data_IF_718389889343
#
_entry.id   IF_718389889343
#
_cell.length_a   1.000
_cell.length_b   1.000
_cell.length_c   1.000
_cell.angle_alpha   90.00
_cell.angle_beta   90.00
_cell.angle_gamma   90.00
#
_symmetry.space_group_name_H-M   'P 1'
#
loop_
_entity.id
_entity.type
_entity.pdbx_description
1 polymer ?
#
# COMPACT_ATOMS: atom_id res chain seq x y z
N UNK A 1 -65.07 7.62 -23.61
CA UNK A 1 -63.98 7.51 -22.52
C UNK A 1 -62.76 8.11 -23.51
N UNK A 2 -62.18 9.74 -23.32
CA UNK A 2 -61.08 9.66 -23.94
C UNK A 2 -59.59 9.52 -22.79
N UNK A 3 -58.79 8.58 -23.85
CA UNK A 3 -57.18 8.43 -23.04
C UNK A 3 -56.55 9.69 -22.77
N UNK A 4 -56.16 10.07 -21.45
CA UNK A 4 -55.13 10.92 -21.05
C UNK A 4 -53.75 10.39 -21.29
N UNK A 5 -53.32 11.05 -22.54
CA UNK A 5 -51.80 11.14 -22.42
C UNK A 5 -51.93 11.82 -21.15
N UNK A 6 -50.68 11.63 -20.64
CA UNK A 6 -50.29 11.99 -20.09
C UNK A 6 -48.51 12.46 -20.37
N UNK A 7 -48.21 13.38 -20.99
CA UNK A 7 -47.15 13.81 -22.15
C UNK A 7 -46.00 13.89 -20.91
N UNK A 8 -45.31 13.86 -20.29
CA UNK A 8 -43.88 13.69 -19.34
C UNK A 8 -42.87 14.37 -20.56
N UNK A 9 -43.35 15.62 -20.47
CA UNK A 9 -41.81 16.73 -20.97
C UNK A 9 -41.96 17.70 -19.35
N UNK A 10 -41.02 17.26 -19.06
CA UNK A 10 -40.41 18.38 -17.93
C UNK A 10 -38.60 17.53 -17.53
N UNK A 11 -38.37 18.55 -18.49
CA UNK A 11 -36.71 18.56 -18.07
C UNK A 11 -36.89 19.11 -16.95
N UNK A 12 -36.55 18.86 -15.91
CA UNK A 12 -35.96 19.60 -14.50
C UNK A 12 -35.03 18.83 -14.11
N UNK A 13 -33.93 19.29 -13.63
CA UNK A 13 -32.57 18.74 -12.95
C UNK A 13 -33.37 17.49 -11.31
N UNK A 14 -33.34 16.39 -12.02
CA UNK A 14 -33.91 15.34 -11.20
C UNK A 14 -32.11 15.12 -10.90
N UNK A 15 -31.80 15.47 -9.50
CA UNK A 15 -30.76 15.05 -8.57
C UNK A 15 -30.28 13.34 -8.83
N UNK A 16 -29.69 13.09 -9.50
CA UNK A 16 -29.55 11.53 -9.96
C UNK A 16 -28.36 10.81 -9.18
N UNK A 17 -29.15 10.19 -7.86
CA UNK A 17 -28.35 9.79 -7.29
C UNK A 17 -27.67 8.46 -7.38
N UNK A 18 -27.79 7.77 -8.38
CA UNK A 18 -26.63 6.91 -9.56
C UNK A 18 -25.86 7.29 -9.97
N UNK A 19 -25.42 8.66 -10.20
CA UNK A 19 -24.62 9.77 -10.78
C UNK A 19 -23.65 9.93 -9.41
N UNK A 20 -24.25 9.91 -8.23
CA UNK A 20 -23.59 10.26 -6.89
C UNK A 20 -22.53 8.90 -6.51
N UNK A 21 -23.41 7.96 -6.96
CA UNK A 21 -22.68 6.50 -6.33
C UNK A 21 -21.75 5.72 -7.14
N UNK A 22 -21.53 6.36 -8.87
CA UNK A 22 -20.97 5.95 -9.42
C UNK A 22 -19.46 5.59 -9.10
N UNK A 23 -18.96 6.88 -8.69
CA UNK A 23 -17.38 7.07 -7.79
C UNK A 23 -17.12 6.12 -6.80
N UNK A 24 -18.73 5.73 -5.91
CA UNK A 24 -18.59 4.97 -4.97
C UNK A 24 -18.35 3.18 -5.30
N UNK A 25 -18.86 2.99 -6.13
CA UNK A 25 -19.04 1.39 -6.79
C UNK A 25 -17.58 0.64 -6.95
N UNK A 26 -16.32 1.93 -7.09
CA UNK A 26 -15.27 1.04 -6.66
C UNK A 26 -14.89 0.06 -5.26
N UNK A 27 -15.84 0.97 -4.16
CA UNK A 27 -15.35 0.27 -2.29
C UNK A 27 -16.34 -1.24 -3.08
N UNK A 28 -17.32 -1.76 -3.82
CA UNK A 28 -17.87 -2.81 -3.52
C UNK A 28 -16.86 -3.78 -3.68
N UNK A 29 -15.79 -3.60 -4.41
CA UNK A 29 -14.66 -4.78 -5.23
C UNK A 29 -13.79 -4.70 -3.68
N UNK A 30 -14.04 -4.11 -3.19
CA UNK A 30 -13.13 -4.44 -1.57
C UNK A 30 -13.41 -5.77 -1.17
N UNK A 31 -12.61 -6.70 -0.67
CA UNK A 31 -12.69 -7.34 0.45
C UNK A 31 -13.14 -7.08 1.68
N UNK A 32 -13.89 -7.46 2.24
CA UNK A 32 -14.85 -6.58 3.73
C UNK A 32 -13.52 -6.60 4.48
N UNK A 33 -12.49 -7.59 5.04
CA UNK A 33 -11.62 -7.07 5.68
C UNK A 33 -10.83 -5.63 5.26
N UNK A 34 -10.51 -5.82 3.89
CA UNK A 34 -10.15 -4.11 3.80
C UNK A 34 -10.97 -2.88 3.73
N UNK A 35 -12.27 -2.92 3.84
CA UNK A 35 -13.18 -2.04 3.33
C UNK A 35 -12.47 -0.83 4.65
N UNK A 36 -13.17 -1.32 6.01
CA UNK A 36 -12.70 -0.24 6.88
C UNK A 36 -11.48 0.15 7.09
N UNK A 37 -10.32 -0.21 6.63
CA UNK A 37 -8.86 0.02 6.77
C UNK A 37 -8.84 0.86 5.69
N UNK A 38 -9.71 0.88 4.45
CA UNK A 38 -8.64 1.61 3.24
C UNK A 38 -9.84 2.88 3.60
N UNK A 39 -11.19 2.72 3.96
CA UNK A 39 -11.83 4.06 4.13
C UNK A 39 -11.99 5.10 5.33
N UNK A 40 -11.10 4.83 6.42
CA UNK A 40 -11.10 5.23 7.44
C UNK A 40 -9.46 6.03 7.42
N UNK A 41 -8.30 5.53 6.04
CA UNK A 41 -7.09 6.08 6.07
C UNK A 41 -7.09 7.12 5.81
N UNK A 42 -6.00 8.23 6.45
CA UNK A 42 -6.14 9.71 6.26
C UNK A 42 -5.22 10.23 4.69
N UNK A 43 -4.41 9.39 4.15
CA UNK A 43 -3.68 9.23 2.96
C UNK A 43 -4.65 9.88 1.66
N UNK A 44 -4.40 10.81 0.64
CA UNK A 44 -5.50 11.14 -0.23
C UNK A 44 -6.88 10.73 -0.11
N UNK A 45 -7.14 10.94 -1.68
CA UNK A 45 -8.79 10.49 -1.78
C UNK A 45 -8.75 9.15 -1.56
N UNK A 46 -10.06 8.77 -1.41
CA UNK A 46 -10.89 7.25 -0.99
C UNK A 46 -11.18 6.64 -2.18
N UNK A 47 -11.25 7.50 -3.53
CA UNK A 47 -11.26 6.70 -4.70
C UNK A 47 -9.91 6.11 -5.12
N UNK A 48 -9.35 6.95 -5.17
CA UNK A 48 -7.55 6.96 -5.50
C UNK A 48 -7.49 5.59 -5.07
N UNK A 49 -7.63 5.74 -3.62
CA UNK A 49 -6.45 4.96 -2.09
C UNK A 49 -7.80 3.23 -3.08
N UNK A 50 -8.82 3.38 -3.03
CA UNK A 50 -9.32 1.91 -3.48
C UNK A 50 -9.08 1.37 -4.51
N UNK A 51 -9.10 2.02 -5.71
CA UNK A 51 -8.48 1.66 -7.01
C UNK A 51 -6.82 0.98 -7.00
N UNK A 52 -5.76 2.06 -6.14
CA UNK A 52 -4.56 2.02 -5.56
C UNK A 52 -4.62 0.78 -5.08
N UNK A 53 -5.60 0.41 -3.38
CA UNK A 53 -5.55 -1.30 -3.05
C UNK A 53 -6.00 -2.60 -3.69
N UNK A 54 -6.80 -2.12 -4.91
CA UNK A 54 -7.20 -3.04 -5.47
C UNK A 54 -6.05 -4.01 -6.55
N UNK A 55 -5.69 -2.57 -6.97
CA UNK A 55 -4.49 -3.08 -7.83
C UNK A 55 -3.78 -3.28 -7.49
N UNK A 56 -2.80 -2.95 -6.23
CA UNK A 56 -2.21 -3.73 -5.55
C UNK A 56 -2.04 -4.80 -5.35
N UNK A 57 -3.52 -5.25 -4.77
CA UNK A 57 -4.08 -6.64 -4.49
C UNK A 57 -3.72 -7.53 -5.56
N UNK A 58 -4.68 -7.39 -6.96
CA UNK A 58 -4.43 -7.78 -8.16
C UNK A 58 -3.16 -8.25 -8.47
N UNK A 59 -2.03 -7.36 -8.06
CA UNK A 59 -0.81 -7.86 -8.72
C UNK A 59 0.20 -8.88 -7.62
N UNK A 60 -0.36 -8.31 -6.66
CA UNK A 60 0.03 -9.37 -5.52
C UNK A 60 -0.48 -10.57 -5.16
N UNK A 61 -1.73 -10.91 -5.75
CA UNK A 61 -2.08 -11.69 -6.13
C UNK A 61 -1.52 -12.92 -7.13
N UNK A 62 -0.94 -11.91 -8.34
CA UNK A 62 -0.41 -12.67 -9.27
C UNK A 62 1.46 -12.61 -9.08
N UNK A 63 1.74 -12.55 -7.37
CA UNK A 63 3.21 -12.64 -7.35
C UNK A 63 3.96 -11.68 -7.39
N UNK A 64 3.30 -10.52 -8.02
CA UNK A 64 3.89 -9.38 -8.19
C UNK A 64 3.85 -7.77 -8.14
N UNK A 65 4.69 -6.75 -8.73
CA UNK A 65 4.32 -5.65 -7.88
C UNK A 65 3.35 -4.91 -9.31
N UNK A 66 2.61 -3.95 -8.80
CA UNK A 66 2.07 -3.25 -10.17
C UNK A 66 2.86 -2.17 -11.09
N UNK A 67 3.14 -2.95 -12.32
CA UNK A 67 4.32 -1.74 -13.00
C UNK A 67 3.34 -0.22 -13.61
N UNK A 68 1.94 -0.22 -13.36
CA UNK A 68 1.33 0.67 -14.19
C UNK A 68 1.12 1.60 -13.04
N UNK A 69 1.31 3.26 -13.14
CA UNK A 69 1.23 4.09 -12.04
C UNK A 69 0.15 4.26 -10.88
N UNK A 70 0.37 3.96 -9.44
CA UNK A 70 -0.40 3.82 -8.99
C UNK A 70 -0.60 5.73 -8.51
N UNK A 71 -1.91 5.73 -8.75
CA UNK A 71 -2.21 6.99 -8.81
C UNK A 71 -3.01 7.37 -7.01
N UNK A 72 -1.99 7.19 -5.74
CA UNK A 72 -2.27 7.86 -4.82
C UNK A 72 -1.10 8.05 -3.42
N UNK A 73 -0.41 7.10 -3.93
CA UNK A 73 0.90 7.35 -2.62
C UNK A 73 1.83 8.33 -3.71
N UNK A 74 2.63 9.64 -3.25
CA UNK A 74 3.11 10.19 -3.90
C UNK A 74 4.82 9.21 -4.18
N UNK A 75 5.32 9.71 -4.89
CA UNK A 75 6.63 8.83 -5.76
C UNK A 75 7.89 8.77 -4.97
N UNK A 76 7.91 9.61 -4.05
CA UNK A 76 8.86 8.68 -2.53
C UNK A 76 8.33 7.38 -2.06
N UNK A 77 7.33 7.75 -1.68
CA UNK A 77 6.24 6.60 -0.86
C UNK A 77 6.36 5.49 -1.33
N UNK A 78 6.03 5.66 -2.48
CA UNK A 78 5.62 4.50 -3.71
C UNK A 78 6.86 3.58 -3.88
N UNK A 79 7.88 4.36 -4.02
CA UNK A 79 9.40 3.59 -4.09
C UNK A 79 10.42 3.37 -2.84
N UNK A 80 9.92 3.92 -1.72
CA UNK A 80 10.09 3.21 -0.17
C UNK A 80 9.22 1.86 -0.23
N UNK A 81 7.89 1.81 -0.68
CA UNK A 81 6.89 0.92 0.02
C UNK A 81 7.53 -0.52 -0.85
N UNK A 82 7.92 -0.28 -2.73
CA UNK A 82 8.03 -1.19 -3.19
C UNK A 82 9.44 -1.88 -2.71
N UNK A 83 10.14 -0.81 -2.60
CA UNK A 83 12.01 -1.39 -2.28
C UNK A 83 11.56 -2.19 -1.07
N UNK A 84 10.46 -1.81 0.14
CA UNK A 84 10.51 -3.01 1.35
C UNK A 84 9.75 -4.49 0.90
N UNK A 85 9.01 -4.14 0.14
CA UNK A 85 8.35 -5.48 -0.40
C UNK A 85 9.05 -6.62 -1.37
N UNK A 86 9.84 -5.83 -2.19
CA UNK A 86 11.12 -6.59 -2.77
C UNK A 86 11.94 -6.93 -1.72
N UNK A 87 12.85 -6.37 -0.88
CA UNK A 87 13.60 -6.70 0.23
C UNK A 87 12.95 -8.12 0.79
N UNK A 88 11.70 -7.56 1.33
CA UNK A 88 11.33 -9.03 1.91
C UNK A 88 11.18 -9.90 1.58
N UNK A 89 11.69 -10.14 -0.17
CA UNK A 89 10.97 -11.46 -0.54
C UNK A 89 9.56 -12.15 -0.27
N UNK A 90 8.83 -11.27 -0.16
CA UNK A 90 6.90 -11.91 -0.03
C UNK A 90 6.32 -11.79 -0.99
N UNK A 91 6.61 -11.45 -2.13
CA UNK A 91 6.12 -11.18 -3.44
C UNK A 91 5.59 -13.20 -3.64
N UNK A 92 6.53 -14.09 -3.37
CA UNK A 92 6.18 -15.08 -4.14
C UNK A 92 5.08 -16.11 -2.97
N UNK A 93 4.98 -15.61 -1.92
CA UNK A 93 3.95 -15.95 -1.09
C UNK A 93 2.32 -15.40 -1.55
N UNK A 94 2.28 -14.31 -1.85
CA UNK A 94 1.31 -13.62 -2.26
C UNK A 94 0.50 -13.87 -3.27
N UNK A 95 1.14 -14.81 -4.15
CA UNK A 95 0.83 -15.59 -5.46
C UNK A 95 -0.55 -16.66 -4.89
N UNK A 96 -1.47 -16.25 -5.49
CA UNK A 96 -2.75 -17.27 -5.47
C UNK A 96 -3.37 -17.02 -4.05
N UNK A 97 -2.89 -16.58 -3.03
CA UNK A 97 -3.34 -16.53 -1.38
C UNK A 97 -4.08 -15.18 -0.84
N UNK A 98 -5.34 -14.92 -0.91
CA UNK A 98 -6.02 -13.84 -0.58
C UNK A 98 -5.74 -13.36 0.37
N UNK A 99 -5.87 -14.26 1.58
CA UNK A 99 -5.61 -14.07 3.34
C UNK A 99 -3.90 -13.40 3.13
N UNK A 100 -3.50 -13.98 2.82
CA UNK A 100 -2.15 -13.45 3.01
C UNK A 100 -1.97 -12.15 2.18
N UNK A 101 -2.48 -11.89 1.37
CA UNK A 101 -2.17 -10.50 0.84
C UNK A 101 -3.30 -9.55 1.33
N UNK A 102 -4.46 -10.48 1.99
CA UNK A 102 -4.97 -9.25 2.64
C UNK A 102 -4.33 -8.52 4.15
N UNK A 103 -3.76 -9.51 4.69
CA UNK A 103 -3.69 -9.37 5.77
C UNK A 103 -2.13 -8.45 5.58
N UNK A 104 -1.36 -8.56 4.69
CA UNK A 104 -0.11 -7.86 4.18
C UNK A 104 -1.37 -6.26 4.02
N UNK A 105 -1.91 -6.54 3.17
CA UNK A 105 -2.49 -4.74 2.58
C UNK A 105 -2.56 -4.33 4.00
N UNK A 106 -3.83 -4.94 4.73
CA UNK A 106 -3.74 -4.38 6.00
C UNK A 106 -2.60 -3.76 7.07
N UNK A 107 -1.55 -4.46 6.82
CA UNK A 107 -0.38 -4.15 7.51
C UNK A 107 0.69 -2.80 6.64
N UNK A 108 0.55 -2.60 5.56
CA UNK A 108 0.86 -1.86 4.54
C UNK A 108 0.31 -0.46 4.85
N UNK A 109 -1.63 -0.92 5.05
CA UNK A 109 -1.84 0.17 5.40
C UNK A 109 -1.65 1.45 6.60
N UNK A 110 -1.51 0.34 8.05
CA UNK A 110 -1.00 0.75 9.05
C UNK A 110 0.47 1.30 9.16
N UNK A 111 1.47 1.01 8.59
CA UNK A 111 2.13 1.27 8.25
C UNK A 111 2.83 2.53 7.25
N UNK A 112 1.83 2.81 6.60
CA UNK A 112 1.74 4.34 5.48
C UNK A 112 0.71 5.41 6.57
N UNK A 113 -0.44 4.90 7.55
CA UNK A 113 -1.13 5.75 8.43
C UNK A 113 -0.14 5.99 9.61
N UNK A 114 0.88 5.19 10.12
CA UNK A 114 2.06 5.74 11.04
C UNK A 114 2.59 7.01 10.28
N UNK A 115 3.45 6.29 8.83
CA UNK A 115 4.67 7.70 8.41
C UNK A 115 3.64 8.67 7.74
N UNK A 116 2.35 8.81 7.81
CA UNK A 116 1.40 9.74 7.59
C UNK A 116 1.61 10.95 8.69
N UNK A 117 1.42 10.61 9.59
CA UNK A 117 1.36 11.12 11.16
C UNK A 117 2.98 12.10 11.12
N UNK A 118 3.96 11.91 11.02
CA UNK A 118 5.07 12.29 10.60
C UNK A 118 5.16 13.36 9.65
N UNK A 119 4.40 12.66 8.29
CA UNK A 119 4.00 13.41 7.43
C UNK A 119 3.30 15.33 7.51
N UNK A 120 2.27 14.97 8.36
CA UNK A 120 1.43 16.21 8.42
C UNK A 120 2.44 16.86 9.41
N UNK A 121 3.24 17.04 9.67
CA UNK A 121 4.15 17.26 10.78
C UNK A 121 5.16 18.08 9.64
N UNK A 122 5.88 17.08 9.39
CA UNK A 122 7.15 17.78 8.00
C UNK A 122 6.81 18.94 7.51
N UNK A 123 5.48 18.48 6.65
CA UNK A 123 4.86 19.27 5.98
C UNK A 123 3.80 20.70 6.71
N UNK A 124 3.63 20.70 7.69
CA UNK A 124 3.48 21.92 8.28
C UNK A 124 4.56 22.97 8.45
N UNK A 125 5.67 21.88 8.72
CA UNK A 125 7.22 22.74 8.82
C UNK A 125 7.49 23.59 7.73
N UNK A 126 7.40 22.49 6.28
CA UNK A 126 8.00 23.10 5.00
C UNK A 126 7.57 24.28 4.56
N UNK A 127 5.98 23.86 4.85
CA UNK A 127 4.93 24.95 4.24
C UNK A 127 5.40 26.43 4.79
N UNK A 128 5.53 26.34 6.12
CA UNK A 128 5.06 27.86 7.14
C UNK A 128 6.85 28.76 6.77
N UNK A 129 7.85 27.51 6.77
CA UNK A 129 8.92 27.76 6.36
C UNK A 129 9.03 28.75 5.35
N UNK A 130 8.82 27.68 3.94
CA UNK A 130 8.82 28.72 2.55
C UNK A 130 7.34 29.60 2.52
N UNK A 131 6.41 29.67 2.92
CA UNK A 131 5.68 30.83 3.32
C UNK A 131 6.23 32.22 3.65
N UNK A 132 6.65 31.84 4.80
CA UNK A 132 7.40 33.07 5.46
C UNK A 132 8.78 33.70 5.01
N UNK A 133 9.65 33.08 4.13
CA UNK A 133 10.40 32.95 3.64
C UNK A 133 9.98 33.89 2.02
N UNK A 134 8.91 33.53 1.49
CA UNK A 134 8.22 34.41 0.32
C UNK A 134 7.42 35.85 0.54
N UNK A 135 6.87 35.62 1.79
CA UNK A 135 6.54 36.78 2.12
C UNK A 135 7.65 37.78 2.27
N UNK A 136 8.71 37.30 3.36
CA UNK A 136 9.76 37.98 3.74
C UNK A 136 10.75 39.01 2.31
N UNK A 137 10.89 38.50 1.22
CA UNK A 137 11.10 38.11 0.12
C UNK A 137 10.63 39.50 -0.54
N UNK A 138 9.28 39.43 -0.72
CA UNK A 138 8.17 40.09 -1.65
C UNK A 138 8.04 41.71 -0.32
N UNK A 139 8.30 41.74 0.64
CA UNK A 139 7.88 42.73 1.49
C UNK A 139 9.44 43.71 1.47
N UNK A 140 10.56 42.86 1.46
CA UNK A 140 11.72 43.32 1.07
C UNK A 140 11.72 44.13 -0.16
N UNK A 141 11.08 43.35 -1.05
CA UNK A 141 11.44 43.97 -2.54
C UNK A 141 10.25 45.42 -2.54
N UNK A 142 8.94 45.17 -1.76
CA UNK A 142 7.91 46.50 -2.01
C UNK A 142 8.08 47.87 -1.31
N UNK A 143 9.64 47.49 -0.17
CA UNK A 143 10.08 48.61 0.87
C UNK A 143 11.43 49.45 0.22
N UNK A 144 11.93 48.80 -0.89
CA UNK A 144 12.88 48.83 -1.71
C UNK A 144 12.27 49.68 -3.02
N UNK A 145 11.50 49.18 -3.55
CA UNK A 145 10.54 49.90 -4.60
C UNK A 145 10.25 50.97 -4.22
N UNK A 146 9.30 51.05 -2.99
CA UNK A 146 8.63 52.31 -2.00
C UNK A 146 10.15 53.68 -2.15
N UNK A 147 10.98 53.52 -1.42
CA UNK A 147 12.09 53.75 -1.19
C UNK A 147 12.79 54.42 -2.93
N UNK A 148 12.65 53.83 -3.83
CA UNK A 148 12.91 54.26 -5.03
C UNK A 148 11.93 55.24 -5.45
N UNK A 149 10.72 55.30 -5.31
CA UNK A 149 9.72 56.21 -5.45
C UNK A 149 9.69 57.29 -4.62
N UNK A 150 9.50 57.84 -3.65
CA UNK A 150 9.74 58.43 -2.39
C UNK A 150 11.14 59.70 -2.76
N UNK A 151 12.15 58.95 -3.37
CA UNK A 151 13.18 59.94 -3.71
C UNK A 151 13.12 60.77 -5.07
N UNK A 152 11.95 60.33 -5.44
CA UNK A 152 11.33 61.04 -6.56
C UNK A 152 10.08 62.02 -6.60
N UNK A 153 9.13 61.76 -5.51
CA UNK A 153 8.22 63.01 -4.89
C UNK A 153 8.16 63.17 -3.56
N UNK A 154 7.97 64.41 -3.39
CA UNK A 154 8.09 65.44 -2.02
C UNK A 154 6.53 65.05 -1.43
N UNK A 155 6.36 64.30 -0.44
CA UNK A 155 5.26 64.60 0.47
C UNK A 155 4.25 63.68 0.17
N UNK A 156 4.21 61.86 0.45
CA UNK A 156 2.78 61.45 1.41
C UNK A 156 3.17 60.55 2.19
N UNK A 157 2.14 60.29 3.05
CA UNK A 157 1.76 59.49 4.30
C UNK A 157 2.27 57.63 4.08
N UNK A 158 2.73 57.13 4.91
CA UNK A 158 3.36 55.80 4.65
C UNK A 158 2.04 54.77 4.52
N UNK A 159 1.66 54.19 3.42
CA UNK A 159 0.44 53.57 3.35
C UNK A 159 0.92 52.11 4.20
N UNK A 160 0.13 51.18 4.84
CA UNK A 160 0.75 49.84 5.62
C UNK A 160 0.97 49.20 4.00
N UNK A 161 1.84 48.36 3.96
CA UNK A 161 2.15 47.56 2.54
C UNK A 161 1.72 46.12 3.16
N UNK A 162 0.18 45.81 2.50
CA UNK A 162 -0.38 44.21 2.32
C UNK A 162 0.17 43.43 1.79
N UNK A 163 1.02 42.37 1.93
CA UNK A 163 2.09 41.31 0.75
C UNK A 163 0.91 40.22 0.92
N UNK A 164 0.38 40.13 -0.07
CA UNK A 164 -0.56 38.40 0.06
C UNK A 164 0.02 37.82 -1.25
N UNK A 165 0.56 36.39 -1.47
CA UNK A 165 1.12 35.60 -2.10
C UNK A 165 -0.14 35.31 -3.53
N UNK A 166 0.25 35.43 -4.25
CA UNK A 166 -0.86 34.64 -5.44
C UNK A 166 -1.31 33.46 -5.20
N UNK A 167 -2.14 32.83 -5.95
CA UNK A 167 -3.00 31.62 -6.38
C UNK A 167 -1.63 30.80 -6.71
N UNK A 168 -0.82 30.78 -7.82
CA UNK A 168 0.35 30.69 -8.22
C UNK A 168 1.52 30.17 -7.54
N UNK A 169 1.67 30.63 -6.77
CA UNK A 169 2.79 30.71 -5.73
C UNK A 169 2.90 29.97 -4.54
N UNK A 170 1.92 30.40 -4.11
CA UNK A 170 1.31 29.54 -2.56
C UNK A 170 0.60 27.71 -3.80
N UNK A 171 0.85 27.37 -4.61
CA UNK A 171 0.61 25.73 -5.50
C UNK A 171 1.73 25.73 -5.74
N UNK A 172 2.72 25.99 -6.20
CA UNK A 172 4.01 25.95 -5.84
C UNK A 172 4.74 25.73 -4.77
N UNK A 173 4.43 26.78 -3.91
CA UNK A 173 5.05 26.32 -2.41
C UNK A 173 4.75 24.90 -2.06
N UNK A 174 2.95 24.57 -2.20
CA UNK A 174 2.15 23.91 -1.76
C UNK A 174 3.40 22.22 -2.14
N UNK A 175 3.04 21.98 -3.62
CA UNK A 175 3.51 20.98 -4.19
C UNK A 175 5.05 20.95 -3.62
N UNK A 176 6.07 21.70 -3.98
CA UNK A 176 7.84 21.83 -2.94
C UNK A 176 7.64 21.20 -1.64
N UNK A 177 7.04 22.16 -0.85
CA UNK A 177 6.42 21.13 0.74
C UNK A 177 6.21 20.00 0.62
N UNK A 178 5.24 19.25 0.20
CA UNK A 178 4.67 17.81 -0.43
C UNK A 178 5.82 16.89 -0.29
N UNK A 179 6.80 17.27 -1.71
CA UNK A 179 7.84 16.30 -1.46
C UNK A 179 8.92 16.64 -0.79
N UNK A 180 9.30 17.83 -0.17
CA UNK A 180 10.28 18.14 0.89
C UNK A 180 9.86 17.26 2.48
N UNK A 181 8.45 17.53 2.45
CA UNK A 181 7.99 16.48 3.76
C UNK A 181 7.69 15.61 3.45
N UNK A 182 7.78 14.43 2.79
CA UNK A 182 7.78 13.30 2.34
C UNK A 182 9.33 12.58 2.57
N UNK A 183 10.12 13.55 1.91
CA UNK A 183 11.72 12.95 1.80
C UNK A 183 12.02 12.99 3.36
N UNK A 184 11.71 14.01 3.93
CA UNK A 184 12.28 14.02 5.71
C UNK A 184 11.77 13.30 6.52
N UNK A 185 10.30 12.77 6.20
CA UNK A 185 9.25 11.28 6.66
C UNK A 185 9.99 10.15 6.63
N UNK A 186 10.65 10.22 5.56
CA UNK A 186 11.27 9.07 5.22
C UNK A 186 12.89 8.51 5.18
N UNK A 187 13.33 9.78 5.57
CA UNK A 187 14.76 9.82 6.92
C UNK A 187 14.67 9.74 7.89
N UNK A 188 13.51 9.98 8.29
CA UNK A 188 13.03 9.85 10.04
C UNK A 188 12.68 8.27 10.34
N UNK A 189 11.76 7.81 9.16
CA UNK A 189 10.86 6.52 8.87
C UNK A 189 11.11 6.02 7.83
N UNK A 190 11.80 4.47 7.91
CA UNK A 190 11.60 3.99 6.79
C UNK A 190 10.13 2.99 6.76
N UNK A 191 9.51 2.80 5.62
CA UNK A 191 8.21 2.39 5.35
C UNK A 191 8.38 0.87 5.50
N UNK A 192 9.10 0.45 6.87
CA UNK A 192 9.52 -1.30 7.04
C UNK A 192 7.76 -1.88 7.22
N UNK A 193 7.80 -2.89 6.87
CA UNK A 193 7.17 -3.75 7.40
C UNK A 193 7.15 -4.73 8.92
N UNK A 194 6.27 -4.88 9.54
CA UNK A 194 6.33 -5.69 10.77
C UNK A 194 7.30 -6.29 10.94
N UNK A 195 7.91 -6.82 11.38
CA UNK A 195 9.48 -8.16 11.57
C UNK A 195 8.68 -9.30 11.72
N UNK A 196 7.62 -9.64 11.84
CA UNK A 196 6.46 -11.10 11.26
C UNK A 196 6.69 -11.45 9.85
N UNK A 197 6.69 -10.25 9.00
CA UNK A 197 6.76 -10.43 7.73
C UNK A 197 8.01 -11.30 7.26
N UNK A 198 8.79 -10.83 7.51
CA UNK A 198 10.08 -11.08 7.28
C UNK A 198 10.53 -12.62 7.81
N UNK A 199 10.09 -12.85 9.70
CA UNK A 199 10.40 -14.18 9.66
C UNK A 199 9.47 -15.48 8.99
N UNK A 200 8.21 -15.13 8.60
CA UNK A 200 7.06 -15.63 7.60
C UNK A 200 7.88 -15.80 6.40
N UNK A 201 8.44 -15.13 5.82
CA UNK A 201 9.50 -15.08 4.51
C UNK A 201 10.74 -15.78 4.88
N UNK A 202 11.20 -15.60 5.77
CA UNK A 202 12.42 -16.58 6.21
C UNK A 202 12.31 -17.99 6.36
N UNK A 203 11.10 -18.37 6.82
CA UNK A 203 10.56 -19.99 7.12
C UNK A 203 10.37 -20.68 6.18
N UNK A 204 9.38 -19.63 5.10
CA UNK A 204 8.95 -20.04 3.78
C UNK A 204 10.15 -20.76 2.97
N UNK A 205 11.30 -20.11 2.32
CA UNK A 205 12.32 -20.03 1.87
C UNK A 205 13.21 -21.21 2.16
N UNK A 206 13.06 -21.37 3.68
CA UNK A 206 13.91 -22.70 4.24
C UNK A 206 13.18 -23.71 3.91
N UNK A 207 11.97 -23.71 4.65
CA UNK A 207 10.79 -24.95 4.18
C UNK A 207 10.85 -25.55 2.13
N UNK A 208 10.76 -24.16 1.66
CA UNK A 208 11.06 -24.62 -0.22
C UNK A 208 12.38 -25.19 -0.04
N UNK A 209 13.46 -24.73 0.00
CA UNK A 209 14.85 -25.56 0.10
C UNK A 209 14.84 -26.88 0.58
N UNK A 210 14.03 -27.05 1.47
CA UNK A 210 14.05 -28.47 2.07
C UNK A 210 12.98 -29.40 1.11
N UNK A 211 12.34 -29.06 0.93
CA UNK A 211 11.25 -28.95 -0.53
C UNK A 211 11.85 -29.75 -1.90
N UNK A 212 12.86 -28.38 -2.16
CA UNK A 212 13.97 -28.47 -3.26
C UNK A 212 14.51 -29.53 -3.31
N UNK A 213 15.71 -29.83 -2.03
CA UNK A 213 16.30 -30.65 -2.02
C UNK A 213 16.05 -32.23 -1.87
N UNK A 214 14.41 -32.28 -1.77
CA UNK A 214 13.89 -33.89 -1.81
C UNK A 214 13.39 -34.03 -3.31
N UNK A 215 13.55 -33.22 -4.24
CA UNK A 215 12.96 -33.36 -5.47
C UNK A 215 11.70 -33.35 -5.57
N UNK A 216 10.89 -32.76 -4.44
CA UNK A 216 9.41 -32.77 -4.28
C UNK A 216 8.54 -31.80 -5.09
N UNK A 217 9.48 -30.54 -5.66
CA UNK A 217 9.26 -29.27 -5.99
C UNK A 217 8.59 -29.47 -6.98
N UNK A 218 8.58 -29.91 -8.13
CA UNK A 218 7.50 -29.93 -9.33
C UNK A 218 5.80 -29.59 -9.32
N UNK A 219 5.31 -30.20 -8.10
CA UNK A 219 4.16 -29.72 -8.05
C UNK A 219 3.99 -29.36 -6.45
N UNK A 220 4.38 -29.48 -5.33
CA UNK A 220 4.35 -29.34 -4.11
C UNK A 220 4.52 -28.04 -3.41
N UNK A 221 5.47 -27.62 -4.04
CA UNK A 221 6.00 -26.05 -3.55
C UNK A 221 4.89 -25.02 -3.57
N UNK A 222 3.67 -25.27 -4.41
CA UNK A 222 2.66 -24.35 -4.91
C UNK A 222 1.09 -24.31 -3.99
N UNK A 223 1.37 -26.07 -3.97
CA UNK A 223 0.07 -26.50 -3.31
C UNK A 223 0.47 -26.88 -1.55
N UNK A 224 1.21 -26.57 -0.54
CA UNK A 224 1.76 -26.05 0.07
C UNK A 224 0.86 -24.91 1.04
N UNK A 225 1.04 -23.52 0.04
CA UNK A 225 0.31 -22.79 0.06
C UNK A 225 -1.55 -22.65 0.28
N UNK A 226 -1.96 -23.74 -0.49
CA UNK A 226 -3.17 -23.57 -0.57
C UNK A 226 -3.72 -24.71 0.53
N UNK A 227 -3.75 -25.41 0.62
CA UNK A 227 -4.65 -26.25 1.26
C UNK A 227 -3.60 -26.60 2.94
N UNK A 228 -2.20 -26.16 3.26
CA UNK A 228 -1.41 -26.60 4.74
C UNK A 228 -1.71 -24.98 5.43
N UNK A 229 -1.82 -23.80 4.64
CA UNK A 229 -2.21 -22.09 5.10
C UNK A 229 -3.51 -21.92 6.11
N UNK A 230 -4.60 -22.76 5.25
CA UNK A 230 -5.77 -22.58 5.33
C UNK A 230 -6.61 -22.59 6.60
N UNK A 231 -6.00 -23.69 8.12
CA UNK A 231 -6.25 -23.63 9.14
C UNK A 231 -4.88 -24.00 9.88
N UNK A 232 -4.82 -22.63 10.60
CA UNK A 232 -3.58 -22.97 11.99
C UNK A 232 -2.39 -23.31 11.39
N UNK A 233 -1.98 -22.83 9.60
CA UNK A 233 -1.01 -23.07 8.74
C UNK A 233 0.48 -22.68 9.24
N UNK A 234 0.59 -21.68 10.12
CA UNK A 234 1.75 -20.94 10.44
C UNK A 234 2.36 -22.35 11.96
N UNK A 235 1.27 -22.37 12.44
CA UNK A 235 2.01 -23.32 14.21
C UNK A 235 2.47 -24.65 13.21
N UNK A 236 1.47 -25.00 12.30
CA UNK A 236 2.19 -26.20 11.80
C UNK A 236 3.88 -26.26 10.81
N UNK A 237 3.56 -24.96 10.48
CA UNK A 237 5.14 -24.92 9.75
C UNK A 237 6.51 -24.81 10.57
N UNK A 238 6.13 -24.46 11.95
CA UNK A 238 7.14 -24.32 12.99
C UNK A 238 7.41 -25.56 13.75
N UNK A 239 5.90 -26.48 13.71
CA UNK A 239 6.05 -27.57 14.24
C UNK A 239 7.12 -28.98 13.18
N UNK A 240 6.48 -28.35 11.69
CA UNK A 240 7.44 -29.06 10.54
C UNK A 240 8.91 -28.60 10.18
N UNK A 241 8.92 -27.86 10.92
CA UNK A 241 10.09 -27.11 11.41
C UNK A 241 10.91 -27.95 12.42
N UNK A 242 10.40 -28.63 13.36
CA UNK A 242 10.87 -29.14 14.34
C UNK A 242 10.62 -30.50 13.78
N UNK A 243 10.12 -31.46 13.50
CA UNK A 243 9.71 -32.63 12.84
C UNK A 243 10.91 -32.66 11.60
N UNK A 244 11.39 -31.96 10.53
CA UNK A 244 12.20 -31.79 9.87
C UNK A 244 13.50 -32.52 10.86
N UNK A 245 14.00 -31.31 11.38
CA UNK A 245 14.97 -30.90 12.27
C UNK A 245 15.33 -32.45 12.93
N UNK A 246 14.46 -33.06 13.53
CA UNK A 246 14.45 -34.73 14.17
C UNK A 246 14.38 -35.78 13.66
N UNK A 247 14.31 -35.67 11.73
CA UNK A 247 14.06 -36.77 11.04
C UNK A 247 15.13 -36.65 9.84
N UNK A 248 16.37 -36.86 9.90
CA UNK A 248 17.52 -36.47 9.21
C UNK A 248 17.47 -37.88 7.80
N UNK A 249 16.69 -38.80 7.95
CA UNK A 249 16.70 -39.96 7.39
C UNK A 249 15.74 -39.42 6.73
N UNK A 250 14.74 -38.97 6.36
CA UNK A 250 13.54 -38.65 5.41
C UNK A 250 14.45 -37.75 4.39
N UNK A 251 15.87 -37.85 4.50
CA UNK A 251 16.68 -36.80 2.96
C UNK A 251 17.13 -38.53 2.29
N UNK A 252 17.06 -39.43 2.65
CA UNK A 252 18.09 -40.75 2.40
C UNK A 252 16.86 -41.49 1.42
N UNK A 253 15.62 -41.60 1.09
CA UNK A 253 14.92 -42.06 0.84
C UNK A 253 13.68 -41.49 -0.78
N UNK A 254 14.55 -40.58 -0.76
CA UNK A 254 13.49 -40.18 -2.18
C UNK A 254 15.37 -40.04 -3.33
N UNK A 255 15.19 -41.40 -3.83
CA UNK A 255 15.69 -41.48 -5.12
C UNK A 255 14.83 -41.36 -6.20
N UNK A 256 15.61 -41.45 -7.24
CA UNK A 256 14.71 -40.90 -8.31
C UNK A 256 13.32 -41.55 -8.92
N UNK A 257 12.56 -41.60 -8.41
CA UNK A 257 11.28 -42.69 -8.82
C UNK A 257 10.92 -41.84 -9.57
N UNK A 258 11.25 -41.76 -10.93
CA UNK A 258 10.21 -40.77 -11.60
C UNK A 258 9.50 -42.36 -11.89
N UNK A 259 7.98 -41.85 -12.37
CA UNK A 259 6.68 -42.59 -13.03
C UNK A 259 6.12 -43.55 -11.46
N UNK A 260 5.11 -43.64 -11.55
CA UNK A 260 3.37 -43.89 -10.89
C UNK A 260 3.20 -43.21 -9.44
N UNK A 261 2.30 -42.25 -9.53
CA UNK A 261 1.14 -42.45 -9.06
C UNK A 261 0.90 -42.47 -7.02
N UNK A 262 2.05 -42.42 -6.63
CA UNK A 262 2.31 -42.55 -5.16
C UNK A 262 2.20 -41.14 -4.30
N UNK A 263 2.25 -39.76 -4.98
CA UNK A 263 1.81 -39.02 -4.67
C UNK A 263 0.79 -38.72 -3.18
N UNK A 264 -0.32 -39.28 -3.32
CA UNK A 264 -1.15 -39.15 -2.67
C UNK A 264 -1.03 -39.95 -1.62
N UNK A 265 -0.38 -40.72 -1.66
CA UNK A 265 -0.15 -41.86 -0.63
C UNK A 265 0.99 -41.28 0.37
N UNK A 266 2.30 -40.57 0.07
CA UNK A 266 2.69 -40.28 1.30
C UNK A 266 2.68 -38.91 1.74
N UNK A 267 1.79 -38.42 0.95
CA UNK A 267 1.11 -36.83 1.75
C UNK A 267 0.04 -37.31 2.50
N UNK A 268 -0.49 -37.81 2.65
CA UNK A 268 -1.24 -39.38 3.00
C UNK A 268 -0.93 -39.88 4.31
N UNK A 269 0.34 -39.95 4.45
CA UNK A 269 0.83 -40.81 5.38
C UNK A 269 1.54 -40.00 6.50
N UNK A 270 2.13 -38.34 5.32
CA UNK A 270 2.69 -37.50 6.37
C UNK A 270 1.25 -36.68 7.33
N UNK A 271 0.79 -36.36 6.53
CA UNK A 271 -0.71 -36.09 7.01
C UNK A 271 -1.13 -36.68 8.40
N UNK A 272 -1.37 -38.02 8.31
CA UNK A 272 -1.35 -38.98 9.28
C UNK A 272 -0.92 -38.81 10.52
N UNK A 273 0.71 -39.13 9.95
CA UNK A 273 1.80 -38.84 11.08
C UNK A 273 1.46 -37.48 11.96
N UNK A 274 1.62 -36.42 11.34
CA UNK A 274 1.34 -35.26 11.83
C UNK A 274 -0.55 -35.80 12.26
N UNK A 275 -1.24 -36.07 12.45
CA UNK A 275 -2.44 -36.39 13.47
C UNK A 275 -2.31 -37.07 14.18
N UNK A 276 -1.69 -38.18 14.08
CA UNK A 276 -1.61 -39.49 15.00
C UNK A 276 -0.86 -38.41 16.28
N UNK A 277 0.11 -38.07 16.21
CA UNK A 277 0.62 -37.43 17.53
C UNK A 277 0.54 -36.21 18.33
N UNK A 278 -1.35 -36.34 17.83
CA UNK A 278 -1.99 -35.31 19.28
C UNK A 278 -2.88 -36.39 20.31
#
# INVERSE_FOLDING_TARGET
>A
MHELEISSNSDNGLFNLNELNKPYQILDKLPECLFSPVITHQLGMIEQRATAVITLRNNLLMGQLPDSEINWLPAQAKTSLYKELLNSNILPFCRDNPEVVDALLIDILKVLAHAHQSYIKNYTLCFNSSQQEQLASLKIELELAESRRQKKSNKTKKQSINVALSPEELAEIKASSEIAAWKATLNEYSLTLPAIWKERSDLWWQLFDVFSDLQLVASIGFDLSKGFLQSHGWLNMVKLRELLGKLPQLRISVGPISHFGLNRSLFFTLFFIVNIYT
#
